data_IF_598346682074
#
_entry.id   IF_598346682074
#
_cell.length_a   1.000
_cell.length_b   1.000
_cell.length_c   1.000
_cell.angle_alpha   90.00
_cell.angle_beta   90.00
_cell.angle_gamma   90.00
#
_symmetry.space_group_name_H-M   'P 1'
#
loop_
_entity.id
_entity.type
_entity.pdbx_description
1 polymer ?
#
# COMPACT_ATOMS: atom_id res chain seq x y z
N UNK A 1 -49.21 -33.79 -10.25
CA UNK A 1 -49.37 -32.81 -9.23
C UNK A 1 -47.93 -33.12 -8.70
N UNK A 2 -46.86 -33.64 -8.47
CA UNK A 2 -45.40 -33.89 -8.23
C UNK A 2 -44.82 -33.22 -9.16
N UNK A 3 -45.21 -33.22 -10.27
CA UNK A 3 -44.09 -32.26 -11.34
C UNK A 3 -44.77 -30.36 -11.18
N UNK A 4 -45.80 -30.38 -10.83
CA UNK A 4 -45.71 -28.99 -10.67
C UNK A 4 -45.31 -28.50 -9.27
N UNK A 5 -45.17 -29.14 -7.92
CA UNK A 5 -44.22 -29.19 -6.78
C UNK A 5 -42.99 -28.76 -7.08
N UNK A 6 -42.50 -29.81 -8.17
CA UNK A 6 -40.71 -29.62 -8.57
C UNK A 6 -41.04 -28.44 -8.93
N UNK A 7 -41.93 -27.69 -10.22
CA UNK A 7 -41.23 -26.01 -10.68
C UNK A 7 -41.32 -25.26 -10.17
N UNK A 8 -42.12 -25.25 -8.79
CA UNK A 8 -42.53 -24.57 -7.81
C UNK A 8 -40.98 -23.94 -6.80
N UNK A 9 -40.26 -25.34 -6.83
CA UNK A 9 -39.17 -25.21 -5.79
C UNK A 9 -37.81 -24.77 -6.60
N UNK A 10 -38.18 -25.13 -7.94
CA UNK A 10 -36.84 -24.53 -8.69
C UNK A 10 -36.97 -22.84 -8.78
N UNK A 11 -38.33 -22.53 -9.06
CA UNK A 11 -38.44 -20.98 -8.87
C UNK A 11 -38.07 -20.10 -7.94
N UNK A 12 -38.16 -21.14 -6.66
CA UNK A 12 -37.32 -20.49 -5.59
C UNK A 12 -36.45 -20.35 -5.17
N UNK A 13 -35.68 -21.25 -5.47
CA UNK A 13 -33.76 -21.35 -5.58
C UNK A 13 -33.45 -20.39 -6.69
N UNK A 14 -33.97 -19.98 -7.67
CA UNK A 14 -33.83 -18.81 -8.52
C UNK A 14 -33.70 -17.21 -8.40
N UNK A 15 -34.27 -16.99 -6.53
CA UNK A 15 -33.95 -15.87 -6.43
C UNK A 15 -32.80 -15.61 -5.68
N UNK A 16 -31.77 -14.77 -6.77
CA UNK A 16 -30.83 -14.40 -6.32
C UNK A 16 -30.89 -12.78 -5.61
N UNK A 17 -30.41 -12.91 -4.18
CA UNK A 17 -29.92 -11.55 -3.71
C UNK A 17 -29.32 -10.25 -4.78
N UNK A 18 -30.19 -9.43 -5.16
CA UNK A 18 -30.17 -8.31 -5.87
C UNK A 18 -29.08 -7.52 -5.20
N UNK A 19 -28.03 -7.79 -5.99
CA UNK A 19 -26.85 -6.62 -4.89
C UNK A 19 -26.89 -5.42 -5.29
N UNK A 20 -28.23 -4.35 -4.54
CA UNK A 20 -28.35 -3.27 -4.74
C UNK A 20 -27.28 -2.20 -4.16
N UNK A 21 -26.02 -1.63 -4.72
CA UNK A 21 -25.75 -0.59 -4.52
C UNK A 21 -26.37 0.48 -4.08
N UNK A 22 -26.23 1.30 -2.36
CA UNK A 22 -27.09 2.35 -2.60
C UNK A 22 -26.50 3.78 -3.30
N UNK A 23 -27.49 4.46 -4.14
CA UNK A 23 -27.35 5.77 -5.10
C UNK A 23 -26.04 6.74 -4.21
N UNK A 24 -26.10 6.99 -3.21
CA UNK A 24 -25.20 7.68 -2.33
C UNK A 24 -23.84 6.88 -2.21
N UNK A 25 -23.93 5.43 -2.55
CA UNK A 25 -22.34 5.03 -2.39
C UNK A 25 -21.93 4.90 -3.79
N UNK A 26 -22.21 5.58 -4.62
CA UNK A 26 -21.52 5.73 -6.58
C UNK A 26 -21.68 6.96 -6.83
N UNK A 27 -21.99 8.21 -6.41
CA UNK A 27 -22.21 9.29 -6.65
C UNK A 27 -21.00 10.06 -5.71
N UNK A 28 -20.47 11.17 -6.59
CA UNK A 28 -19.25 12.05 -5.66
C UNK A 28 -20.01 13.40 -5.79
N UNK A 29 -19.85 14.43 -4.72
CA UNK A 29 -20.18 16.01 -5.30
C UNK A 29 -18.99 16.58 -5.98
N UNK A 30 -20.10 16.99 -7.04
CA UNK A 30 -19.03 17.89 -7.95
C UNK A 30 -18.37 18.88 -7.45
N UNK A 31 -16.68 18.65 -7.87
CA UNK A 31 -15.97 19.75 -6.55
C UNK A 31 -15.01 19.17 -5.14
N UNK A 32 -15.82 18.10 -5.27
CA UNK A 32 -15.25 17.38 -3.96
C UNK A 32 -14.20 16.12 -4.17
N UNK A 33 -13.45 16.36 -4.73
CA UNK A 33 -12.59 15.39 -5.15
C UNK A 33 -11.14 15.80 -4.29
N UNK A 34 -11.02 13.98 -4.22
CA UNK A 34 -9.93 14.02 -3.41
C UNK A 34 -8.45 13.98 -4.34
N UNK A 35 -7.44 14.70 -3.80
CA UNK A 35 -6.05 15.14 -4.04
C UNK A 35 -5.42 13.53 -4.18
N UNK A 36 -4.85 13.10 -5.57
CA UNK A 36 -3.66 11.83 -5.23
C UNK A 36 -2.65 12.41 -5.16
N UNK A 37 -1.90 12.04 -3.82
CA UNK A 37 -0.46 12.23 -3.87
C UNK A 37 0.43 11.38 -3.88
N UNK A 38 1.89 11.29 -3.79
CA UNK A 38 2.82 10.36 -4.34
C UNK A 38 4.35 10.76 -4.18
N UNK A 39 4.83 9.42 -3.75
CA UNK A 39 6.22 9.69 -3.83
C UNK A 39 7.20 8.48 -3.30
N UNK A 40 8.44 8.57 -4.39
CA UNK A 40 9.48 7.02 -3.95
C UNK A 40 9.50 7.53 -2.84
N UNK A 41 10.21 6.44 -1.89
CA UNK A 41 10.46 6.54 -0.42
C UNK A 41 10.95 5.30 0.03
N UNK A 42 11.93 4.94 1.23
CA UNK A 42 12.91 4.15 1.68
C UNK A 42 12.15 3.58 2.38
N UNK A 43 12.23 2.26 2.74
CA UNK A 43 12.00 1.49 4.09
C UNK A 43 13.20 0.79 4.44
N UNK A 44 13.58 0.84 5.85
CA UNK A 44 14.82 0.45 6.35
C UNK A 44 14.62 -0.47 7.23
N UNK A 45 14.98 -1.71 8.48
CA UNK A 45 15.13 -2.18 8.99
C UNK A 45 14.40 -3.88 9.00
N UNK A 46 13.91 -4.09 7.64
CA UNK A 46 13.93 -5.00 6.94
C UNK A 46 14.33 -6.73 7.80
N UNK A 47 14.60 -7.26 7.73
CA UNK A 47 14.77 -8.78 8.45
C UNK A 47 15.01 -9.85 7.10
N UNK A 48 15.92 -9.28 5.86
CA UNK A 48 16.64 -10.07 5.21
C UNK A 48 15.52 -10.04 3.94
N UNK A 49 14.48 -9.69 3.89
CA UNK A 49 13.45 -9.38 2.94
C UNK A 49 12.95 -8.30 2.11
N UNK A 50 14.61 -7.30 2.37
CA UNK A 50 14.64 -6.21 1.45
C UNK A 50 14.94 -6.40 -0.15
N UNK A 51 15.07 -5.26 -0.93
CA UNK A 51 15.32 -5.50 -2.57
C UNK A 51 17.16 -5.22 -2.61
N UNK A 52 18.20 -6.25 -3.04
CA UNK A 52 19.23 -6.38 -3.69
C UNK A 52 19.48 -5.24 -5.12
N UNK A 53 18.52 -5.06 -5.74
CA UNK A 53 18.72 -3.74 -6.42
C UNK A 53 19.31 -2.85 -6.70
N UNK A 54 20.42 -2.84 -7.40
CA UNK A 54 21.12 -1.37 -6.96
C UNK A 54 20.50 -0.01 -7.08
N UNK A 55 19.10 -0.06 -7.72
CA UNK A 55 18.60 1.00 -7.31
C UNK A 55 18.19 1.64 -5.90
N UNK A 56 17.95 0.33 -5.34
CA UNK A 56 18.14 0.70 -3.74
C UNK A 56 18.88 1.20 -3.31
N UNK A 57 20.26 0.38 -3.03
CA UNK A 57 21.43 1.25 -2.57
C UNK A 57 21.92 2.52 -3.06
N UNK A 58 21.51 2.39 -4.06
CA UNK A 58 21.66 4.26 -4.65
C UNK A 58 20.92 5.22 -3.87
N UNK A 59 19.54 5.00 -3.83
CA UNK A 59 18.70 5.48 -3.31
C UNK A 59 19.38 5.58 -1.42
N UNK A 60 19.24 4.84 -0.90
CA UNK A 60 19.98 4.74 0.30
C UNK A 60 21.04 5.66 0.25
N UNK A 61 22.05 5.26 -0.54
CA UNK A 61 23.79 6.33 -0.18
C UNK A 61 23.26 7.58 -0.84
N UNK A 62 21.95 8.09 -1.18
CA UNK A 62 21.93 9.92 -2.16
C UNK A 62 20.95 10.24 -0.36
N UNK A 63 20.23 9.11 0.20
CA UNK A 63 19.81 9.82 1.48
C UNK A 63 21.00 10.24 2.53
N UNK A 64 21.80 9.07 2.63
CA UNK A 64 22.75 9.20 3.52
C UNK A 64 23.95 10.37 3.53
N UNK A 65 24.16 10.28 2.08
CA UNK A 65 24.92 11.13 1.68
C UNK A 65 24.48 13.25 1.82
N UNK A 66 22.97 13.02 1.52
CA UNK A 66 22.19 14.38 2.34
C UNK A 66 22.65 14.34 3.45
N UNK A 67 22.57 13.80 4.04
CA UNK A 67 22.88 13.72 6.03
C UNK A 67 24.16 13.91 6.40
N UNK A 68 25.00 13.96 5.49
CA UNK A 68 26.62 14.57 5.42
C UNK A 68 27.63 13.08 5.32
N UNK A 69 26.71 11.72 5.37
CA UNK A 69 27.50 10.54 5.91
C UNK A 69 27.98 9.70 4.19
N UNK A 70 29.00 10.27 3.90
CA UNK A 70 30.18 9.39 2.93
C UNK A 70 29.81 7.84 3.03
N UNK A 71 28.65 7.46 2.57
CA UNK A 71 28.74 5.73 1.95
C UNK A 71 28.57 5.44 0.92
N UNK A 72 29.75 3.85 0.54
CA UNK A 72 29.28 3.67 -0.98
C UNK A 72 28.40 2.63 -1.01
N UNK A 73 27.48 2.66 -2.52
CA UNK A 73 26.56 1.32 -2.48
C UNK A 73 26.51 0.34 -1.80
N UNK A 74 28.11 0.28 -1.74
CA UNK A 74 28.37 -1.48 -1.22
C UNK A 74 28.47 -1.83 0.11
N UNK A 75 28.68 -0.48 1.20
CA UNK A 75 28.44 -0.45 2.27
C UNK A 75 26.97 -0.59 2.93
N UNK A 76 26.09 -0.71 1.97
CA UNK A 76 24.75 -0.86 2.39
C UNK A 76 24.07 -2.17 2.16
N UNK A 77 23.51 -2.67 3.22
CA UNK A 77 22.98 -4.23 3.33
C UNK A 77 21.47 -4.14 2.27
N UNK A 78 21.99 -4.89 1.40
CA UNK A 78 20.56 -4.60 0.58
C UNK A 78 19.71 -5.74 1.22
N UNK A 79 19.58 -6.51 1.67
CA UNK A 79 18.18 -7.47 2.20
C UNK A 79 17.77 -6.76 3.33
N UNK A 80 18.29 -5.69 3.80
CA UNK A 80 17.55 -5.14 5.64
C UNK A 80 16.91 -3.51 4.45
N UNK A 81 16.62 -3.26 3.43
CA UNK A 81 15.84 -2.13 3.22
C UNK A 81 15.37 -2.02 1.51
N UNK A 82 14.48 -1.77 1.64
CA UNK A 82 13.77 -1.63 0.10
C UNK A 82 13.33 0.12 -0.45
N UNK A 83 13.33 0.00 -1.65
CA UNK A 83 12.35 1.24 -2.31
C UNK A 83 11.07 1.03 -3.00
N UNK A 84 10.11 1.73 -2.10
CA UNK A 84 9.12 1.68 -2.14
C UNK A 84 8.49 3.10 -2.74
N UNK A 85 7.37 3.04 -3.38
CA UNK A 85 6.12 3.80 -3.62
C UNK A 85 5.19 4.22 -2.03
N UNK A 86 4.94 5.18 -2.12
CA UNK A 86 3.98 5.92 -0.99
C UNK A 86 2.69 6.88 -1.58
N UNK A 87 1.84 5.82 -1.92
CA UNK A 87 0.55 6.48 -2.35
C UNK A 87 -0.72 7.09 -1.45
N UNK A 88 -1.24 8.22 -1.55
CA UNK A 88 -2.00 8.17 -0.60
C UNK A 88 -3.02 9.49 -1.24
N UNK A 89 -4.54 9.43 -0.35
CA UNK A 89 -5.77 9.95 -0.99
C UNK A 89 -6.03 11.42 -0.42
N UNK A 90 -5.25 12.71 -0.74
CA UNK A 90 -5.49 13.96 -0.04
C UNK A 90 -6.94 14.10 0.40
N UNK A 91 -7.64 13.98 1.27
CA UNK A 91 -9.06 14.65 0.93
C UNK A 91 -9.48 15.50 1.12
N UNK A 92 -10.64 16.41 0.64
CA UNK A 92 -11.06 17.02 0.33
C UNK A 92 -11.15 18.30 1.63
N UNK A 93 -10.58 19.46 1.52
CA UNK A 93 -11.00 20.38 2.69
C UNK A 93 -10.09 19.99 3.90
N UNK A 94 -8.69 19.14 3.39
CA UNK A 94 -7.91 18.84 4.56
C UNK A 94 -7.63 19.84 5.13
N UNK A 95 -6.85 19.82 6.34
CA UNK A 95 -6.51 21.05 7.46
C UNK A 95 -4.88 20.56 7.84
N UNK A 96 -4.27 21.40 8.29
CA UNK A 96 -3.09 21.30 8.53
C UNK A 96 -3.27 20.28 9.95
N UNK A 97 -2.66 19.37 10.31
CA UNK A 97 -2.53 18.36 11.30
C UNK A 97 -3.77 16.88 11.11
N UNK A 98 -4.66 17.18 9.74
CA UNK A 98 -5.10 15.81 9.52
C UNK A 98 -4.19 14.68 9.22
N UNK A 99 -4.54 13.75 9.51
CA UNK A 99 -4.11 12.40 9.58
C UNK A 99 -4.07 11.66 8.43
N UNK A 100 -3.52 11.54 7.14
CA UNK A 100 -4.18 10.52 6.12
C UNK A 100 -3.40 9.13 6.18
N UNK A 101 -4.29 8.32 5.54
CA UNK A 101 -3.54 6.46 5.56
C UNK A 101 -3.11 6.55 4.00
N UNK A 102 -1.83 5.88 4.32
CA UNK A 102 -0.88 5.96 3.46
C UNK A 102 -0.59 4.18 2.93
N UNK A 103 -0.39 4.36 1.45
CA UNK A 103 -0.47 2.58 0.87
C UNK A 103 1.08 2.74 0.87
N UNK A 104 2.24 1.91 1.18
CA UNK A 104 3.28 1.67 0.79
C UNK A 104 3.48 -0.05 -0.23
N UNK A 105 4.27 0.70 -1.04
CA UNK A 105 3.80 -0.66 -1.54
C UNK A 105 5.74 -0.74 -2.76
N UNK A 106 6.43 -1.85 -2.78
CA UNK A 106 7.46 -2.04 -3.36
C UNK A 106 7.81 -1.55 -4.62
N UNK A 107 9.02 -1.20 -4.95
CA UNK A 107 8.94 -0.86 -6.71
C UNK A 107 10.24 -1.95 -6.66
N UNK A 108 11.21 -2.61 -5.97
CA UNK A 108 11.96 -3.28 -6.29
C UNK A 108 11.63 -4.61 -5.84
N UNK A 109 12.70 -5.69 -5.52
CA UNK A 109 12.76 -6.99 -5.53
C UNK A 109 12.27 -7.31 -3.83
N UNK A 110 11.84 -6.35 -2.90
CA UNK A 110 11.69 -6.93 -1.81
C UNK A 110 10.39 -7.77 -1.74
N UNK A 111 10.62 -9.22 -0.94
CA UNK A 111 9.57 -9.75 -0.60
C UNK A 111 8.96 -9.49 0.31
N UNK A 112 9.03 -8.75 1.46
CA UNK A 112 7.79 -8.59 2.53
C UNK A 112 8.72 -7.25 3.09
N UNK A 113 7.68 -6.13 3.52
CA UNK A 113 7.92 -5.04 4.37
C UNK A 113 7.74 -5.15 5.62
N UNK A 114 7.52 -6.13 6.23
CA UNK A 114 7.30 -6.68 7.46
C UNK A 114 8.07 -6.25 8.42
N UNK A 115 8.29 -5.35 9.50
CA UNK A 115 8.92 -4.88 10.51
C UNK A 115 10.06 -3.36 9.93
N UNK A 116 9.45 -3.74 8.73
CA UNK A 116 10.14 -2.23 8.20
C UNK A 116 9.52 -1.01 8.88
N UNK A 117 10.11 0.32 8.88
CA UNK A 117 10.07 1.42 8.93
C UNK A 117 10.29 2.16 7.87
N UNK A 118 9.01 2.94 7.68
CA UNK A 118 9.12 4.26 6.45
C UNK A 118 10.06 5.33 6.51
N UNK A 119 10.96 5.77 6.38
CA UNK A 119 11.78 6.86 6.39
C UNK A 119 10.76 8.20 5.33
N UNK A 120 11.33 9.04 6.98
CA UNK A 120 10.44 10.18 6.42
C UNK A 120 10.13 10.34 4.87
N UNK A 121 8.89 10.41 4.51
CA UNK A 121 9.18 10.77 3.06
C UNK A 121 7.53 11.66 2.47
N UNK A 122 8.35 12.64 2.12
CA UNK A 122 7.15 13.86 1.42
C UNK A 122 6.66 13.55 0.74
N UNK A 123 5.16 13.75 0.33
CA UNK A 123 3.83 13.08 -0.42
C UNK A 123 4.02 14.59 -1.56
N UNK A 124 3.98 14.40 -2.57
CA UNK A 124 3.49 15.60 -3.97
C UNK A 124 2.55 15.22 -4.20
N UNK A 125 1.72 16.60 -5.11
CA UNK A 125 0.15 16.11 -5.92
C UNK A 125 1.12 16.17 -7.40
N UNK A 126 0.17 16.20 -8.28
CA UNK A 126 0.76 16.33 -9.70
C UNK A 126 1.30 17.63 -10.18
N UNK A 127 1.39 18.78 -9.35
CA UNK A 127 1.77 19.91 -9.31
C UNK A 127 3.32 20.29 -8.65
N UNK A 128 3.56 19.01 -8.19
CA UNK A 128 4.80 19.35 -7.18
C UNK A 128 4.87 19.56 -6.17
N UNK A 129 3.98 20.17 -5.96
CA UNK A 129 3.82 20.74 -4.40
C UNK A 129 3.56 19.73 -3.60
N UNK A 130 4.14 19.29 -2.33
CA UNK A 130 4.38 18.88 -1.09
C UNK A 130 2.87 19.36 -0.53
N UNK A 131 2.43 18.15 -0.18
CA UNK A 131 1.33 18.26 0.96
C UNK A 131 1.28 17.54 2.06
N UNK A 132 1.84 16.44 1.93
CA UNK A 132 1.81 15.56 3.19
C UNK A 132 3.07 14.90 3.45
N UNK A 133 3.60 14.68 5.18
CA UNK A 133 4.17 13.67 5.20
C UNK A 133 4.36 12.32 5.71
N UNK A 134 4.79 11.32 5.19
CA UNK A 134 4.77 9.86 5.58
C UNK A 134 5.70 9.19 5.97
N UNK A 135 5.88 9.05 7.19
CA UNK A 135 6.77 7.89 7.94
C UNK A 135 6.06 7.29 8.97
N UNK A 136 7.27 6.29 9.51
CA UNK A 136 6.75 5.58 10.66
C UNK A 136 6.85 3.82 10.15
N UNK A 137 6.44 2.85 11.12
CA UNK A 137 6.60 1.59 10.96
C UNK A 137 4.90 1.20 10.06
N UNK A 138 5.71 -0.04 8.81
CA UNK A 138 4.97 -0.20 7.88
C UNK A 138 4.10 -1.39 8.58
N UNK A 139 2.86 -0.98 8.45
CA UNK A 139 1.90 -2.37 8.96
C UNK A 139 1.52 -3.21 7.74
N UNK A 140 1.08 -4.56 7.31
CA UNK A 140 1.31 -5.27 6.54
C UNK A 140 -0.29 -5.56 6.58
N UNK A 141 -0.88 -5.69 5.32
CA UNK A 141 -2.41 -5.88 5.42
C UNK A 141 -2.49 -7.20 5.67
N UNK A 142 -1.75 -8.05 5.73
CA UNK A 142 -2.27 -9.83 5.89
C UNK A 142 -0.73 -10.31 6.76
N UNK A 143 -0.83 -11.58 6.70
CA UNK A 143 0.69 -12.56 7.10
C UNK A 143 0.22 -13.41 5.81
N UNK A 144 1.46 -14.04 5.24
CA UNK A 144 1.75 -15.20 4.17
C UNK A 144 2.65 -15.76 5.23
N UNK A 145 2.39 -16.84 5.48
CA UNK A 145 3.32 -17.81 5.83
C UNK A 145 3.21 -19.25 4.85
N UNK A 146 4.66 -19.12 4.62
CA UNK A 146 5.03 -20.46 3.68
C UNK A 146 6.01 -21.69 4.11
N UNK A 147 5.03 -22.80 4.02
CA UNK A 147 5.94 -23.93 4.44
C UNK A 147 6.80 -24.78 3.03
N UNK A 148 6.82 -25.66 3.48
CA UNK A 148 7.68 -26.91 2.36
C UNK A 148 6.83 -27.32 1.05
N UNK A 149 4.91 -27.57 1.80
CA UNK A 149 4.23 -28.08 1.20
C UNK A 149 2.90 -27.24 1.22
N UNK A 150 2.85 -26.17 1.95
CA UNK A 150 1.54 -24.90 1.57
C UNK A 150 2.15 -23.52 1.80
N UNK A 151 1.01 -22.61 1.43
CA UNK A 151 2.05 -21.53 1.93
C UNK A 151 -0.12 -20.89 2.05
N UNK A 152 -0.37 -20.30 2.96
CA UNK A 152 -1.57 -19.58 3.84
C UNK A 152 -1.06 -18.06 3.50
N UNK A 153 -2.53 -17.13 2.44
CA UNK A 153 -2.13 -15.51 2.82
C UNK A 153 -3.15 -15.39 3.20
N UNK A 154 -3.38 -14.76 4.56
CA UNK A 154 -4.25 -14.06 5.08
C UNK A 154 -4.62 -12.74 4.99
N UNK A 155 -5.46 -12.05 4.22
CA UNK A 155 -5.34 -10.48 3.53
C UNK A 155 -6.47 -10.37 4.93
N UNK A 156 -6.09 -8.98 5.22
CA UNK A 156 -6.95 -8.57 6.75
C UNK A 156 -7.94 -7.46 5.50
N UNK A 157 -9.29 -7.14 5.68
CA UNK A 157 -10.19 -5.95 5.24
C UNK A 157 -9.49 -4.95 5.81
#
# INVERSE_FOLDING_TARGET
MRSLIGAMAVILLAAAPGSGERIKDIVEIEGVRGNPIWRVGVVVGLNGTGDSSEMTKRAVANILRRDGLNLTPNDISSNSVASVMVTAQLPPFARVGTKIDVTVSTIGGASSLQGGTLVMTPLMGADRQVYAVAQGQVSLGGFSASGQASSVSKNHP
#
